data_IF_117474507543
#
_entry.id   IF_117474507543
#
_cell.length_a   1.000
_cell.length_b   1.000
_cell.length_c   1.000
_cell.angle_alpha   90.00
_cell.angle_beta   90.00
_cell.angle_gamma   90.00
#
_symmetry.space_group_name_H-M   'P 1'
#
loop_
_entity.id
_entity.type
_entity.pdbx_description
1 polymer ?
#
# COMPACT_ATOMS: atom_id res chain seq x y z
N UNK A 1 1.37 -3.34 -5.44
CA UNK A 1 0.30 -3.33 -6.43
C UNK A 1 -0.81 -2.76 -6.62
N UNK A 2 -1.55 -2.09 -7.60
CA UNK A 2 -2.72 -1.61 -7.46
C UNK A 2 -3.29 -2.23 -8.32
N UNK A 3 -5.07 -2.81 -8.02
CA UNK A 3 -5.45 -3.76 -9.02
C UNK A 3 -6.32 -2.75 -9.73
N UNK A 4 -6.63 -3.52 -11.15
CA UNK A 4 -7.75 -2.72 -11.42
C UNK A 4 -8.84 -2.62 -11.48
N UNK A 5 -9.58 -1.03 -11.62
CA UNK A 5 -10.96 -1.12 -11.18
C UNK A 5 -11.30 -0.47 -12.67
N UNK A 6 -13.01 -0.64 -13.07
CA UNK A 6 -13.11 -0.72 -14.44
C UNK A 6 -13.44 1.19 -14.65
N UNK A 7 -13.69 1.71 -13.69
CA UNK A 7 -13.74 2.65 -13.46
C UNK A 7 -13.27 3.98 -12.77
N UNK A 8 -12.08 3.34 -12.38
CA UNK A 8 -11.06 4.61 -11.54
C UNK A 8 -9.41 4.16 -11.85
N UNK A 9 -9.51 2.52 -12.63
CA UNK A 9 -7.59 2.91 -12.71
C UNK A 9 -7.40 1.50 -13.18
N UNK A 10 -6.33 1.77 -14.23
CA UNK A 10 -5.73 0.52 -14.99
C UNK A 10 -4.78 -0.32 -13.54
N UNK A 11 -4.38 -1.82 -14.15
CA UNK A 11 -3.41 -2.19 -12.97
C UNK A 11 -2.43 -1.39 -13.01
N UNK A 12 -1.73 -1.15 -11.93
CA UNK A 12 -0.52 -0.23 -11.81
C UNK A 12 0.70 -0.91 -10.72
N UNK A 13 1.75 -0.89 -11.04
CA UNK A 13 2.60 -1.16 -10.23
C UNK A 13 3.88 -0.22 -9.66
N UNK A 14 4.17 -0.46 -8.27
CA UNK A 14 5.47 0.59 -8.08
C UNK A 14 6.59 -0.72 -7.17
N UNK A 15 7.57 -0.56 -7.66
CA UNK A 15 8.41 -1.17 -6.64
C UNK A 15 9.75 -0.38 -6.28
N UNK A 16 10.38 -1.06 -5.17
CA UNK A 16 11.45 0.28 -4.78
C UNK A 16 12.07 -1.22 -3.72
N UNK A 17 13.41 -0.90 -4.10
CA UNK A 17 14.68 -1.68 -3.47
C UNK A 17 15.18 -1.22 -2.10
N UNK A 18 15.83 -1.93 -0.94
CA UNK A 18 16.64 -1.81 -0.08
C UNK A 18 17.68 -0.89 -0.74
N UNK A 19 18.47 -0.79 -2.46
CA UNK A 19 19.16 -1.15 -2.86
C UNK A 19 19.25 0.89 -3.15
N UNK A 20 17.72 1.10 -3.73
CA UNK A 20 17.42 2.32 -4.50
C UNK A 20 18.02 3.45 -3.18
N UNK A 21 19.23 4.33 -3.76
CA UNK A 21 19.30 5.42 -3.06
C UNK A 21 18.28 6.77 -3.52
N UNK A 22 17.32 6.27 -4.30
CA UNK A 22 16.79 7.46 -4.55
C UNK A 22 15.30 6.44 -4.88
N UNK A 23 14.33 6.77 -4.41
CA UNK A 23 13.08 6.07 -4.45
C UNK A 23 12.37 6.59 -5.55
N UNK A 24 11.84 5.55 -6.76
CA UNK A 24 11.07 6.19 -8.03
C UNK A 24 10.10 6.86 -7.81
N UNK A 25 10.21 8.02 -8.48
CA UNK A 25 8.60 8.70 -8.78
C UNK A 25 7.46 8.43 -9.37
N UNK A 26 7.93 7.13 -10.07
CA UNK A 26 6.99 6.55 -11.47
C UNK A 26 6.41 5.20 -10.92
N UNK A 27 4.92 4.77 -11.60
CA UNK A 27 4.86 3.08 -11.64
C UNK A 27 6.21 2.39 -12.30
N UNK A 28 5.94 1.28 -12.72
CA UNK A 28 6.65 0.68 -13.34
C UNK A 28 6.69 0.92 -15.14
N UNK A 29 5.53 1.24 -15.26
CA UNK A 29 5.05 1.86 -16.83
C UNK A 29 5.38 3.41 -17.28
N UNK A 30 6.28 3.94 -15.86
CA UNK A 30 6.49 5.16 -16.25
C UNK A 30 5.47 6.31 -15.52
N UNK A 31 4.28 5.53 -15.50
CA UNK A 31 3.21 6.87 -15.24
C UNK A 31 3.15 7.52 -13.83
N UNK A 32 3.31 8.37 -13.79
CA UNK A 32 3.19 9.15 -12.26
C UNK A 32 1.31 9.36 -12.02
N UNK A 33 0.53 9.37 -12.80
CA UNK A 33 -0.75 9.31 -12.38
C UNK A 33 -1.83 8.86 -12.90
N UNK A 34 -2.79 8.28 -12.79
CA UNK A 34 -4.12 8.35 -13.81
C UNK A 34 -5.58 8.93 -13.38
N UNK A 35 -6.02 8.96 -14.51
CA UNK A 35 -6.91 9.80 -14.45
C UNK A 35 -6.81 11.43 -15.37
N UNK A 36 -7.25 12.40 -15.10
CA UNK A 36 -7.01 14.05 -15.67
C UNK A 36 -6.41 14.43 -14.77
N UNK A 37 -5.53 15.60 -15.61
CA UNK A 37 -4.73 16.50 -14.64
C UNK A 37 -5.50 17.16 -13.46
N UNK A 38 -7.33 17.52 -13.67
CA UNK A 38 -7.13 18.29 -12.77
C UNK A 38 -8.17 17.13 -11.82
N UNK A 39 -8.65 15.93 -11.84
CA UNK A 39 -8.93 14.52 -11.40
C UNK A 39 -8.11 13.65 -11.10
N UNK A 40 -6.87 13.81 -10.58
CA UNK A 40 -6.51 12.31 -10.48
C UNK A 40 -6.61 11.24 -9.48
N UNK A 41 -7.13 10.01 -10.56
CA UNK A 41 -7.43 8.99 -9.29
C UNK A 41 -6.38 8.29 -8.43
N UNK A 42 -5.80 8.31 -9.14
CA UNK A 42 -4.29 7.41 -8.75
C UNK A 42 -2.79 8.67 -8.90
N UNK A 43 -2.04 8.86 -7.84
CA UNK A 43 -1.03 9.80 -7.89
C UNK A 43 0.01 9.08 -7.02
N UNK A 44 1.27 8.95 -7.94
CA UNK A 44 2.60 8.89 -7.08
C UNK A 44 3.03 10.40 -6.70
N UNK A 45 3.21 10.90 -5.55
CA UNK A 45 3.83 12.06 -5.06
C UNK A 45 5.53 11.62 -4.59
N UNK A 46 6.59 12.29 -5.27
CA UNK A 46 7.31 12.28 -4.40
C UNK A 46 7.47 13.34 -3.39
N UNK A 47 7.61 13.00 -2.05
CA UNK A 47 8.23 13.98 -0.83
C UNK A 47 9.65 14.38 -1.13
N UNK A 48 10.41 14.12 -1.21
CA UNK A 48 11.93 13.85 -1.53
C UNK A 48 12.41 12.72 -2.17
N UNK A 49 13.88 12.76 -1.99
CA UNK A 49 14.58 11.55 -2.97
C UNK A 49 14.63 10.10 -2.03
N UNK A 50 14.10 10.05 -0.92
CA UNK A 50 13.95 9.34 0.13
C UNK A 50 12.40 8.30 0.42
N UNK A 51 11.65 9.35 0.55
CA UNK A 51 10.02 9.50 0.44
C UNK A 51 9.21 9.91 -0.70
N UNK A 52 8.54 8.35 -0.83
CA UNK A 52 7.54 9.10 -1.41
C UNK A 52 5.99 8.36 -1.26
N UNK A 53 4.61 9.16 -1.80
CA UNK A 53 2.96 9.04 -1.54
C UNK A 53 2.41 8.23 -2.81
N UNK A 54 1.98 7.07 -2.58
CA UNK A 54 0.97 6.98 -3.73
C UNK A 54 -0.38 7.13 -2.93
N UNK A 55 -1.27 7.80 -3.45
CA UNK A 55 -2.58 8.32 -3.09
C UNK A 55 -3.45 7.72 -4.16
N UNK A 56 -4.17 6.28 -3.31
CA UNK A 56 -5.60 5.98 -4.05
C UNK A 56 -6.72 6.93 -3.80
N UNK A 57 -6.78 7.68 -4.57
CA UNK A 57 -8.34 8.84 -4.27
C UNK A 57 -9.38 8.04 -4.15
N UNK A 58 -9.82 7.64 -5.38
CA UNK A 58 -10.92 6.49 -5.02
C UNK A 58 -11.22 5.27 -4.42
N UNK A 59 -10.46 5.48 -3.59
CA UNK A 59 -10.50 4.21 -1.98
C UNK A 59 -10.41 5.11 -1.04
N UNK A 60 -9.88 6.52 -1.06
CA UNK A 60 -9.35 7.23 -0.22
C UNK A 60 -8.05 6.39 0.88
N UNK A 61 -7.42 5.87 -0.20
CA UNK A 61 -6.37 4.93 0.76
C UNK A 61 -4.83 5.85 0.14
N UNK A 62 -4.00 6.39 1.25
CA UNK A 62 -2.48 6.92 1.19
C UNK A 62 -1.81 5.23 1.41
N UNK A 63 -0.75 5.30 0.79
CA UNK A 63 0.89 4.62 1.21
C UNK A 63 2.12 5.79 0.99
N UNK A 64 2.50 5.42 2.20
CA UNK A 64 3.81 6.67 2.26
C UNK A 64 5.18 5.28 2.41
N UNK A 65 5.87 4.92 1.54
CA UNK A 65 6.93 4.72 1.56
C UNK A 65 8.49 5.43 1.94
N UNK A 66 9.25 4.92 2.82
CA UNK A 66 10.35 5.67 3.30
C UNK A 66 11.57 5.25 3.28
N UNK A 67 12.64 5.20 2.87
CA UNK A 67 13.55 4.61 2.99
C UNK A 67 14.92 5.52 4.42
N UNK A 68 15.55 4.66 5.16
CA UNK A 68 16.06 4.71 6.39
C UNK A 68 17.11 4.19 6.42
N UNK A 69 18.32 4.24 5.90
CA UNK A 69 19.55 3.87 5.96
C UNK A 69 19.32 2.05 4.32
N UNK A 70 19.64 1.11 4.71
CA UNK A 70 19.36 -0.30 4.23
C UNK A 70 18.13 -0.71 4.33
N UNK A 71 16.98 -0.07 4.62
CA UNK A 71 15.01 -0.56 5.20
C UNK A 71 14.82 0.45 4.42
N UNK A 72 13.68 -0.12 4.13
CA UNK A 72 11.96 0.34 3.83
C UNK A 72 11.46 0.50 4.89
N UNK A 73 10.37 1.32 5.36
CA UNK A 73 9.47 1.60 6.25
C UNK A 73 7.99 2.04 5.05
N UNK A 74 7.08 1.34 5.19
CA UNK A 74 5.97 1.17 4.50
C UNK A 74 5.08 1.65 5.63
N UNK A 75 4.59 2.60 5.30
CA UNK A 75 3.19 2.95 6.35
C UNK A 75 1.46 3.20 5.02
N UNK A 76 0.60 2.92 5.83
CA UNK A 76 -0.56 2.57 4.92
C UNK A 76 -1.95 3.24 5.95
N UNK A 77 -2.68 4.25 5.12
CA UNK A 77 -4.00 4.66 5.69
C UNK A 77 -5.05 4.13 4.70
N UNK A 78 -5.97 3.02 5.37
CA UNK A 78 -6.79 2.68 4.63
C UNK A 78 -8.39 2.81 5.20
N UNK A 79 -9.54 3.07 4.65
CA UNK A 79 -10.69 3.38 5.45
C UNK A 79 -11.02 2.00 5.74
N UNK A 80 -11.61 1.59 6.76
CA UNK A 80 -11.81 -0.07 7.84
C UNK A 80 -13.03 -0.39 6.66
N UNK A 81 -14.16 0.22 6.03
CA UNK A 81 -14.37 -0.79 5.00
C UNK A 81 -13.98 -0.81 3.69
N UNK A 82 -13.04 -0.44 3.95
CA UNK A 82 -12.43 -1.33 2.17
C UNK A 82 -11.33 -2.59 2.68
N UNK A 83 -11.27 -2.26 3.86
CA UNK A 83 -10.66 -3.52 4.56
C UNK A 83 -11.22 -4.29 4.71
N UNK A 84 -11.62 -5.95 3.82
CA UNK A 84 -11.62 -7.35 3.78
C UNK A 84 -10.75 -7.94 3.84
N UNK A 85 -10.23 -9.00 5.21
CA UNK A 85 -9.66 -9.91 5.24
C UNK A 85 -10.13 -11.26 5.67
N UNK A 86 -10.22 -11.99 3.87
CA UNK A 86 -10.62 -12.94 3.53
C UNK A 86 -9.40 -14.01 3.31
N UNK A 87 -9.86 -14.90 4.89
CA UNK A 87 -8.58 -16.13 5.14
C UNK A 87 -9.19 -17.59 3.96
N UNK A 88 -8.67 -18.47 3.31
CA UNK A 88 -8.91 -19.24 2.07
C UNK A 88 -10.18 -20.30 2.42
N UNK A 89 -10.70 -20.32 3.83
CA UNK A 89 -12.25 -20.74 4.40
C UNK A 89 -13.31 -20.12 3.50
N UNK A 90 -12.87 -18.61 3.09
CA UNK A 90 -14.11 -17.55 2.91
C UNK A 90 -14.74 -17.18 3.92
N UNK A 91 -14.27 -17.26 4.93
CA UNK A 91 -14.70 -16.45 5.81
C UNK A 91 -13.95 -15.09 6.11
N UNK A 92 -15.04 -14.29 6.41
CA UNK A 92 -14.15 -12.85 6.20
C UNK A 92 -13.88 -12.34 7.95
N UNK A 93 -12.70 -12.47 8.13
CA UNK A 93 -11.98 -12.33 9.16
C UNK A 93 -12.20 -10.96 9.54
N UNK A 94 -12.67 -10.65 11.04
CA UNK A 94 -12.63 -9.01 11.57
C UNK A 94 -11.57 -8.20 11.07
N UNK A 95 -11.37 -7.04 11.30
CA UNK A 95 -10.00 -6.55 11.10
C UNK A 95 -9.28 -6.41 12.24
N UNK A 96 -9.95 -6.04 13.22
CA UNK A 96 -9.21 -6.03 14.91
C UNK A 96 -8.52 -7.58 15.22
N UNK A 97 -9.11 -8.75 14.54
CA UNK A 97 -8.93 -9.98 14.68
C UNK A 97 -8.20 -9.90 14.01
N UNK A 98 -7.44 -9.86 12.72
CA UNK A 98 -6.42 -9.36 11.54
C UNK A 98 -5.17 -9.03 12.13
N UNK A 99 -5.73 -7.70 12.55
CA UNK A 99 -4.61 -7.03 13.34
C UNK A 99 -3.88 -7.64 14.59
N UNK A 100 -4.89 -8.08 15.42
CA UNK A 100 -4.47 -8.90 16.56
C UNK A 100 -3.63 -9.67 16.40
N UNK A 101 -3.59 -10.60 15.31
CA UNK A 101 -2.80 -11.69 14.87
C UNK A 101 -2.32 -11.71 13.72
N UNK A 102 -1.44 -10.96 13.28
CA UNK A 102 -0.93 -10.32 12.01
C UNK A 102 0.06 -11.53 11.29
N UNK A 103 0.76 -12.41 11.98
CA UNK A 103 1.47 -13.44 11.48
C UNK A 103 0.59 -15.07 11.06
N UNK A 104 -0.71 -14.88 11.89
CA UNK A 104 -1.40 -15.90 11.67
C UNK A 104 -2.01 -15.73 10.07
N UNK A 105 -2.54 -14.26 10.01
CA UNK A 105 -3.24 -13.90 8.68
C UNK A 105 -2.28 -13.78 7.63
N UNK A 106 -1.33 -13.34 7.79
CA UNK A 106 -0.13 -13.60 6.75
C UNK A 106 0.03 -14.89 5.92
N UNK A 107 0.13 -15.99 6.85
CA UNK A 107 0.35 -17.26 6.51
C UNK A 107 -1.22 -17.95 5.73
N UNK A 108 -2.16 -17.63 5.87
CA UNK A 108 -3.08 -17.40 5.16
C UNK A 108 -3.01 -17.23 3.74
N UNK A 109 -2.53 -16.39 3.71
CA UNK A 109 -2.06 -15.45 2.18
C UNK A 109 -1.09 -16.19 1.42
N UNK A 110 -0.22 -17.04 2.13
CA UNK A 110 0.87 -17.53 1.71
C UNK A 110 1.76 -16.71 2.02
N UNK A 111 1.49 -15.84 2.49
CA UNK A 111 2.69 -14.96 2.98
C UNK A 111 3.52 -14.87 4.32
N UNK A 112 4.72 -15.05 4.72
CA UNK A 112 5.56 -14.99 5.38
C UNK A 112 5.88 -13.81 5.83
N UNK A 113 5.10 -12.87 6.99
CA UNK A 113 5.83 -11.60 7.48
C UNK A 113 6.99 -12.22 8.73
N UNK A 114 8.02 -11.83 8.32
CA UNK A 114 9.07 -11.74 9.04
C UNK A 114 9.68 -10.28 10.23
N UNK A 115 9.05 -9.48 10.02
CA UNK A 115 8.76 -8.21 10.90
C UNK A 115 7.37 -8.09 11.52
N UNK A 116 7.36 -7.96 12.87
CA UNK A 116 5.93 -7.56 13.49
C UNK A 116 5.20 -6.66 13.37
N UNK A 117 4.55 -6.28 12.57
CA UNK A 117 3.18 -4.95 12.16
C UNK A 117 3.25 -4.82 13.47
N UNK A 118 3.35 -2.94 13.69
CA UNK A 118 3.17 -2.07 14.13
C UNK A 118 1.68 -1.17 13.91
N UNK A 119 0.80 -1.54 14.92
CA UNK A 119 -0.19 -0.55 14.91
C UNK A 119 0.11 0.86 15.52
N UNK A 120 -0.29 1.93 14.68
CA UNK A 120 -0.24 3.19 15.38
C UNK A 120 -2.25 3.61 15.93
N UNK A 121 -2.38 2.98 16.98
CA UNK A 121 -3.66 3.15 17.60
C UNK A 121 -3.13 5.36 18.19
N UNK A 122 -4.20 5.29 17.58
CA UNK A 122 -4.24 7.02 17.92
C UNK A 122 -4.67 7.35 19.11
N UNK A 123 -3.64 8.45 19.74
CA UNK A 123 -3.91 9.25 21.17
C UNK A 123 -5.39 10.21 21.09
#
# INVERSE_FOLDING_TARGET
>A
IVKKNERCTSRKQYEAGSEDEQLPNSFTDGSIFVGNTGRKTVEIKAVNQTSVEIMLRYIATKISIRRHGAYLSVALRIPERIVQACCSRGEVVKLEEALANPISFTRCHGVRMKIPLKLAIGR
#
